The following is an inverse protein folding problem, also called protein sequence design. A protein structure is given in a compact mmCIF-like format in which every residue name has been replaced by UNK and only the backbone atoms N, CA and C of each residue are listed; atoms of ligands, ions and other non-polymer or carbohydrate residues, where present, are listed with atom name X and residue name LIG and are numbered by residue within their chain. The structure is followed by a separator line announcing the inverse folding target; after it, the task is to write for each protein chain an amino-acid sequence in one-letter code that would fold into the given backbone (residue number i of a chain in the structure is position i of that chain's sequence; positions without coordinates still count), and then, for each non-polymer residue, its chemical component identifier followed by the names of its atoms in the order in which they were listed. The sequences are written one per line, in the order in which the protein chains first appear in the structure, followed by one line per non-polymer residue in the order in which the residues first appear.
data_IF_779012999317
#
_entry.id   IF_779012999317
#
_cell.length_a   1.000
_cell.length_b   1.000
_cell.length_c   1.000
_cell.angle_alpha   90.00
_cell.angle_beta   90.00
_cell.angle_gamma   90.00
#
_symmetry.space_group_name_H-M   'P 1'
#
loop_
_entity.id
_entity.type
_entity.pdbx_description
1 polymer ?
#
# COMPACT_ATOMS: atom_id res chain seq x y z
N UNK A 1 15.35 2.40 -56.28
CA UNK A 1 14.84 3.50 -55.29
C UNK A 1 13.76 3.92 -54.82
N UNK A 2 13.61 3.69 -54.03
CA UNK A 2 12.41 4.42 -53.16
C UNK A 2 12.55 5.62 -52.68
N UNK A 3 11.46 6.14 -52.78
CA UNK A 3 11.61 7.63 -51.76
C UNK A 3 11.49 7.41 -50.31
N UNK A 4 12.48 7.71 -49.59
CA UNK A 4 12.29 7.40 -47.93
C UNK A 4 11.11 8.97 -47.88
N UNK A 5 10.21 9.29 -47.77
CA UNK A 5 9.03 10.26 -47.49
C UNK A 5 9.42 10.65 -45.65
N UNK A 6 10.30 12.14 -45.06
CA UNK A 6 10.47 12.56 -44.53
C UNK A 6 9.01 12.96 -43.57
N UNK A 7 8.93 12.50 -42.36
CA UNK A 7 8.18 12.37 -41.70
C UNK A 7 8.70 13.83 -40.89
N UNK A 8 7.83 14.52 -40.84
CA UNK A 8 8.10 15.94 -40.14
C UNK A 8 7.91 15.62 -38.90
N UNK A 9 8.42 16.11 -37.39
CA UNK A 9 7.84 15.80 -36.34
C UNK A 9 6.84 16.32 -36.08
N UNK A 10 5.73 15.30 -35.44
CA UNK A 10 3.98 15.73 -34.62
C UNK A 10 4.42 16.77 -33.77
N UNK A 11 4.22 17.83 -33.78
CA UNK A 11 3.87 19.31 -32.74
C UNK A 11 3.69 18.79 -31.53
N UNK A 12 4.78 17.92 -30.55
CA UNK A 12 4.30 17.52 -29.49
C UNK A 12 3.72 18.04 -28.63
N UNK A 13 2.54 16.86 -27.84
CA UNK A 13 1.91 17.33 -26.91
C UNK A 13 2.41 18.44 -25.84
N UNK A 14 2.54 18.98 -25.41
CA UNK A 14 3.09 20.03 -24.02
C UNK A 14 3.41 18.46 -22.76
N UNK A 15 2.10 18.07 -22.45
CA UNK A 15 2.41 16.96 -21.86
C UNK A 15 3.65 15.55 -21.88
N UNK A 16 3.66 15.18 -23.34
CA UNK A 16 4.71 14.63 -23.39
C UNK A 16 6.01 15.03 -23.33
N UNK A 17 6.40 16.34 -23.86
CA UNK A 17 7.23 17.60 -22.97
C UNK A 17 8.14 17.36 -22.10
N UNK A 18 6.82 17.26 -21.01
CA UNK A 18 7.39 17.31 -19.61
C UNK A 18 7.76 16.46 -18.98
N UNK A 19 6.96 15.08 -19.59
CA UNK A 19 7.28 13.68 -19.37
C UNK A 19 8.63 13.41 -19.86
N UNK A 20 9.37 13.84 -20.48
CA UNK A 20 10.81 14.31 -21.06
C UNK A 20 11.68 14.36 -19.70
N UNK A 21 11.06 15.35 -19.02
CA UNK A 21 12.10 15.74 -17.60
C UNK A 21 11.87 15.29 -16.33
N UNK A 22 10.95 14.68 -16.55
CA UNK A 22 10.32 14.11 -14.94
C UNK A 22 10.94 12.69 -14.93
N UNK A 23 11.20 11.87 -13.66
CA UNK A 23 12.08 10.60 -13.97
C UNK A 23 13.52 10.33 -13.83
N UNK A 24 13.83 9.17 -13.93
CA UNK A 24 14.99 8.55 -14.14
C UNK A 24 15.89 8.53 -12.32
N UNK A 25 17.22 8.71 -12.26
CA UNK A 25 18.10 8.52 -11.26
C UNK A 25 17.47 9.59 -10.08
N UNK A 26 17.74 10.80 -10.37
CA UNK A 26 17.19 11.73 -9.56
C UNK A 26 16.28 11.16 -8.74
N UNK A 27 15.15 10.71 -8.63
CA UNK A 27 13.98 10.31 -7.92
C UNK A 27 14.48 9.16 -7.25
N UNK A 28 15.11 8.20 -7.25
CA UNK A 28 15.78 6.95 -6.55
C UNK A 28 16.07 7.51 -5.06
N UNK A 29 17.07 8.37 -4.82
CA UNK A 29 17.23 8.68 -3.19
C UNK A 29 15.92 8.28 -2.24
N UNK A 30 15.07 9.67 -3.25
CA UNK A 30 13.83 9.79 -2.68
C UNK A 30 12.86 8.84 -2.28
N UNK A 31 13.00 7.87 -3.03
CA UNK A 31 11.54 6.38 -3.14
C UNK A 31 12.37 5.57 -2.16
N UNK A 32 13.80 5.80 -1.97
CA UNK A 32 14.56 4.74 -1.14
C UNK A 32 14.57 5.20 0.59
N UNK A 33 14.53 6.83 0.22
CA UNK A 33 14.78 6.96 2.26
C UNK A 33 13.01 6.74 2.40
N UNK A 34 12.43 7.57 1.34
CA UNK A 34 10.86 7.55 2.00
C UNK A 34 10.30 5.57 2.06
N UNK A 35 10.72 5.04 1.51
CA UNK A 35 10.40 3.45 1.66
C UNK A 35 11.13 3.13 2.73
N UNK A 36 12.39 3.53 3.51
CA UNK A 36 12.87 2.81 4.49
C UNK A 36 12.46 3.56 5.61
N UNK A 37 11.98 5.02 5.91
CA UNK A 37 11.28 5.33 6.72
C UNK A 37 9.90 4.61 7.30
N UNK A 38 9.28 4.27 6.18
CA UNK A 38 8.14 4.24 6.59
C UNK A 38 8.16 2.47 6.56
N UNK A 39 9.02 1.80 6.32
CA UNK A 39 9.24 0.55 6.60
C UNK A 39 9.61 0.43 7.79
N UNK A 40 10.55 0.97 8.30
CA UNK A 40 11.12 1.08 9.77
C UNK A 40 9.76 1.24 10.76
N UNK A 41 8.98 2.50 10.22
CA UNK A 41 7.64 2.81 11.30
C UNK A 41 6.86 1.83 11.33
N UNK A 42 6.24 1.05 9.97
CA UNK A 42 5.38 -0.46 10.27
C UNK A 42 5.79 -1.45 10.52
N UNK A 43 7.22 -2.03 10.34
CA UNK A 43 7.73 -3.40 11.25
C UNK A 43 8.44 -2.76 13.09
N UNK A 44 8.33 -1.76 13.34
CA UNK A 44 8.46 -1.45 14.56
C UNK A 44 6.82 -1.67 15.43
N UNK A 45 6.01 -0.45 14.57
CA UNK A 45 4.80 -0.52 15.36
C UNK A 45 4.20 -1.99 15.20
N UNK A 46 4.37 -3.08 14.40
CA UNK A 46 3.60 -4.24 14.13
C UNK A 46 4.41 -5.61 14.55
N UNK A 47 5.53 -5.21 14.86
CA UNK A 47 6.87 -6.66 15.03
C UNK A 47 6.46 -6.98 16.51
N UNK A 48 6.27 -6.06 17.73
CA UNK A 48 6.15 -6.00 18.90
C UNK A 48 4.36 -6.36 19.54
N UNK A 49 3.99 -6.27 18.89
CA UNK A 49 2.84 -5.98 18.87
C UNK A 49 1.59 -6.82 19.91
N UNK A 50 1.93 -8.61 19.76
CA UNK A 50 1.88 -9.44 20.38
C UNK A 50 2.19 -8.67 21.84
N UNK A 51 3.41 -8.96 22.15
CA UNK A 51 4.22 -8.31 23.36
C UNK A 51 3.38 -6.94 23.81
N UNK A 52 3.19 -6.09 23.25
CA UNK A 52 2.67 -5.00 23.50
C UNK A 52 1.21 -5.48 24.31
N UNK A 53 0.52 -5.92 23.83
CA UNK A 53 -1.29 -6.20 24.06
C UNK A 53 -1.01 -7.25 25.00
N UNK A 54 0.20 -8.10 25.93
CA UNK A 54 0.21 -8.99 26.53
C UNK A 54 0.72 -8.22 28.29
N UNK A 55 2.04 -7.20 27.63
CA UNK A 55 2.69 -6.79 28.72
C UNK A 55 1.89 -4.98 29.32
N UNK A 56 1.69 -4.21 28.43
CA UNK A 56 0.79 -2.94 28.64
C UNK A 56 -0.18 -3.18 28.46
N UNK A 57 -1.31 -4.01 27.91
CA UNK A 57 -2.83 -4.21 27.80
C UNK A 57 -3.68 -5.16 28.47
N UNK A 58 -2.70 -5.69 29.09
CA UNK A 58 -3.04 -6.70 30.10
C UNK A 58 -4.03 -7.90 29.60
N UNK A 59 -3.68 -8.29 28.10
CA UNK A 59 -4.10 -9.18 27.21
C UNK A 59 -3.72 -10.86 27.80
N UNK A 60 -4.32 -11.50 27.63
CA UNK A 60 -3.88 -12.60 27.70
C UNK A 60 -3.13 -13.51 26.51
N UNK A 61 -2.22 -14.24 26.82
CA UNK A 61 -1.18 -14.63 25.55
C UNK A 61 -2.05 -15.10 24.25
N UNK A 62 -3.03 -15.90 24.56
CA UNK A 62 -3.86 -16.80 23.41
C UNK A 62 -4.37 -15.71 23.07
N UNK A 63 -5.31 -14.67 23.69
CA UNK A 63 -5.67 -13.50 22.76
C UNK A 63 -5.34 -12.79 21.75
N UNK A 64 -4.02 -11.90 22.39
CA UNK A 64 -2.99 -11.22 22.05
C UNK A 64 -2.42 -12.26 21.01
N UNK A 65 -2.33 -13.57 20.53
CA UNK A 65 -1.51 -14.04 19.70
C UNK A 65 -2.95 -13.91 18.54
N UNK A 66 -3.67 -14.58 18.82
CA UNK A 66 -4.99 -14.25 18.03
C UNK A 66 -5.40 -13.22 17.36
N UNK A 67 -5.43 -12.17 18.28
CA UNK A 67 -5.47 -10.64 17.51
C UNK A 67 -3.79 -10.26 16.39
N UNK A 68 -2.69 -10.52 16.94
CA UNK A 68 -1.99 -10.55 16.48
C UNK A 68 -1.55 -10.91 14.84
N UNK A 69 -2.70 -11.98 14.92
CA UNK A 69 -2.76 -13.03 13.92
C UNK A 69 -3.76 -12.29 12.74
N UNK A 70 -4.77 -11.72 13.08
CA UNK A 70 -5.73 -11.29 12.42
C UNK A 70 -5.11 -9.81 12.14
N UNK A 71 -4.08 -9.17 13.17
CA UNK A 71 -3.59 -7.76 12.32
C UNK A 71 -2.82 -8.47 11.55
N UNK A 72 -1.72 -9.39 11.19
CA UNK A 72 -0.91 -9.73 10.30
C UNK A 72 -1.61 -9.82 9.14
N UNK A 73 -2.30 -10.97 9.11
CA UNK A 73 -3.65 -11.43 7.75
C UNK A 73 -3.89 -10.31 6.96
N UNK A 74 -4.53 -9.21 7.51
CA UNK A 74 -5.16 -7.87 7.57
C UNK A 74 -3.91 -6.93 6.65
N UNK A 75 -2.96 -6.60 7.49
CA UNK A 75 -1.85 -5.70 6.79
C UNK A 75 -1.28 -6.66 5.68
N UNK A 76 -1.15 -7.47 5.34
CA UNK A 76 -0.48 -8.53 3.85
C UNK A 76 -1.80 -8.34 2.99
N UNK A 77 -2.98 -8.59 3.77
CA UNK A 77 -4.17 -8.12 1.99
C UNK A 77 -4.63 -6.99 1.70
N UNK A 78 -4.33 -5.86 2.77
CA UNK A 78 -4.47 -4.62 2.68
C UNK A 78 -4.16 -3.54 1.64
N UNK A 79 -2.77 -4.28 0.93
CA UNK A 79 -2.01 -4.08 -0.44
C UNK A 79 -3.10 -3.99 -1.44
N UNK A 80 -3.45 -5.16 -1.62
CA UNK A 80 -4.52 -5.70 -2.61
C UNK A 80 -5.38 -4.47 -2.96
N UNK A 81 -6.10 -4.46 -2.08
CA UNK A 81 -7.39 -3.04 -2.07
C UNK A 81 -6.69 -1.85 -2.43
N UNK A 82 -5.39 -1.34 -1.82
CA UNK A 82 -5.03 0.00 -2.17
C UNK A 82 -4.07 -0.23 -3.85
N UNK A 83 -3.43 -1.31 -4.59
CA UNK A 83 -3.78 -1.37 -5.58
C UNK A 83 -4.81 -1.46 -6.43
N UNK A 84 -6.08 -1.37 -6.18
CA UNK A 84 -7.59 -1.55 -6.73
C UNK A 84 -7.61 -0.11 -6.50
N UNK A 85 -7.28 0.65 -5.82
CA UNK A 85 -7.45 1.85 -5.53
C UNK A 85 -6.89 3.09 -6.24
N UNK A 86 -5.45 2.74 -6.28
CA UNK A 86 -4.65 2.95 -7.37
C UNK A 86 -5.32 2.97 -8.68
N UNK A 87 -5.29 1.87 -9.26
CA UNK A 87 -5.21 1.53 -10.55
C UNK A 87 -6.62 2.15 -11.05
N UNK A 88 -7.76 1.81 -10.34
CA UNK A 88 -8.88 2.29 -11.24
C UNK A 88 -9.51 4.47 -10.89
N UNK A 89 -8.75 4.80 -9.78
CA UNK A 89 -9.39 5.80 -9.52
C UNK A 89 -8.38 7.36 -9.32
N UNK A 90 -7.24 6.90 -8.67
CA UNK A 90 -6.37 8.20 -8.25
C UNK A 90 -4.74 7.94 -9.02
N UNK A 91 -4.52 6.78 -9.74
CA UNK A 91 -2.69 6.57 -10.07
C UNK A 91 -2.16 6.69 -8.80
N UNK A 92 -0.86 6.19 -8.34
CA UNK A 92 -0.07 5.59 -7.23
C UNK A 92 0.42 6.88 -6.63
N UNK A 93 0.94 7.92 -6.98
CA UNK A 93 1.21 8.86 -6.41
C UNK A 93 0.28 9.48 -5.23
N UNK A 94 -0.73 9.47 -5.57
CA UNK A 94 -2.01 10.10 -4.19
C UNK A 94 -1.91 8.96 -3.29
N UNK A 95 -2.20 7.74 -3.84
CA UNK A 95 -2.55 6.98 -2.76
C UNK A 95 -1.32 6.61 -1.75
N UNK A 96 -0.37 6.77 -2.48
CA UNK A 96 0.96 6.41 -1.77
C UNK A 96 1.43 7.70 -0.63
N UNK A 97 0.78 9.17 -1.24
CA UNK A 97 0.92 10.61 0.10
C UNK A 97 0.13 10.09 1.21
N UNK A 98 -1.24 9.91 0.63
CA UNK A 98 -2.46 9.68 1.55
C UNK A 98 -2.08 8.11 2.70
N UNK A 99 -1.95 7.60 2.11
CA UNK A 99 -0.84 6.46 3.18
C UNK A 99 0.18 6.41 4.07
N UNK A 100 0.96 7.46 3.23
CA UNK A 100 1.80 7.71 4.26
C UNK A 100 1.33 8.51 5.25
N UNK A 101 0.59 9.60 4.98
CA UNK A 101 0.04 10.54 5.93
C UNK A 101 -0.79 9.50 7.02
N UNK A 102 -1.61 8.65 6.53
CA UNK A 102 -2.89 7.50 7.06
C UNK A 102 -2.14 7.07 8.47
N UNK A 103 -0.46 6.41 7.86
CA UNK A 103 0.18 5.58 8.81
C UNK A 103 1.23 6.35 9.46
N UNK A 104 1.63 7.58 9.34
CA UNK A 104 1.60 8.90 10.63
C UNK A 104 0.93 8.88 11.62
N UNK A 105 -0.52 8.87 11.07
CA UNK A 105 -1.25 9.52 12.33
C UNK A 105 -1.84 7.86 13.18
N UNK A 106 -1.52 6.96 12.08
CA UNK A 106 -1.52 5.47 13.18
C UNK A 106 -0.75 5.38 14.17
N UNK A 107 0.85 5.41 13.83
CA UNK A 107 1.91 5.61 14.98
C UNK A 107 1.74 6.38 15.72
N UNK A 108 1.24 7.39 15.80
CA UNK A 108 0.87 8.87 16.63
C UNK A 108 0.07 8.49 17.78
N UNK A 109 -1.68 7.76 17.31
CA UNK A 109 -2.31 7.17 18.46
C UNK A 109 -1.98 6.10 18.81
N UNK A 110 -0.99 5.05 18.12
CA UNK A 110 -0.02 4.28 18.94
C UNK A 110 0.71 4.64 19.82
N UNK A 111 1.54 5.58 19.81
CA UNK A 111 2.29 6.65 20.64
C UNK A 111 1.69 7.06 21.82
N UNK A 112 0.47 7.54 21.59
CA UNK A 112 -0.17 7.88 22.36
C UNK A 112 -1.21 6.81 23.30
N UNK A 113 -1.15 5.26 23.11
CA UNK A 113 -1.72 4.42 23.81
C UNK A 113 -0.55 4.10 24.64
N UNK A 114 0.80 4.25 24.57
CA UNK A 114 2.22 4.35 25.20
C UNK A 114 1.82 5.00 26.32
N UNK A 115 1.94 6.30 25.75
CA UNK A 115 2.30 7.56 26.64
C UNK A 115 1.17 7.91 27.38
N UNK A 116 0.17 7.70 27.17
CA UNK A 116 -1.04 8.40 28.10
C UNK A 116 -1.65 7.39 28.99
N UNK A 117 -1.72 7.32 30.12
CA UNK A 117 -1.90 6.51 31.61
C UNK A 117 -3.40 6.13 31.11
N UNK A 118 -4.61 6.59 31.01
CA UNK A 118 -5.57 6.26 30.60
C UNK A 118 -6.29 6.00 29.50
N UNK A 119 -5.27 5.73 28.61
CA UNK A 119 -5.76 5.25 27.01
C UNK A 119 -4.96 4.07 27.19
N UNK A 120 -4.87 3.11 28.57
CA UNK A 120 -4.27 1.53 29.11
C UNK A 120 -4.64 1.31 29.95
N UNK A 121 -4.81 0.22 30.24
CA UNK A 121 -4.84 -0.52 32.13
C UNK A 121 -3.84 0.03 32.52
N UNK A 122 -4.15 -0.05 34.06
CA UNK A 122 -3.21 0.46 35.37
C UNK A 122 -1.84 -0.98 35.42
N UNK A 123 -0.92 -0.26 35.86
CA UNK A 123 0.05 -1.22 35.50
C UNK A 123 -0.23 -2.83 36.16
N UNK A 124 0.26 -3.58 36.05
CA UNK A 124 0.05 -5.05 36.58
C UNK A 124 1.28 -5.62 36.84
N UNK A 125 1.64 -6.72 38.01
CA UNK A 125 2.60 -7.36 37.98
C UNK A 125 2.76 -8.35 36.71
N UNK A 126 3.39 -8.79 36.13
CA UNK A 126 3.16 -9.88 35.29
C UNK A 126 3.01 -11.32 35.87
N UNK A 127 2.27 -12.00 35.63
CA UNK A 127 1.81 -13.22 35.67
C UNK A 127 0.92 -13.03 37.11
N UNK A 128 0.33 -12.41 37.15
CA UNK A 128 -1.12 -12.46 38.33
C UNK A 128 -2.00 -12.53 37.53
N UNK A 129 -2.68 -13.16 38.66
CA UNK A 129 -4.19 -13.56 38.16
C UNK A 129 -5.09 -12.28 38.31
N UNK A 130 -4.85 -11.43 39.51
CA UNK A 130 -5.70 -10.38 39.48
C UNK A 130 -5.09 -8.97 38.85
N UNK A 131 -4.56 -9.04 37.38
CA UNK A 131 -4.63 -7.88 37.03
C UNK A 131 -6.15 -7.23 36.35
N UNK A 132 -6.51 -5.91 36.32
CA UNK A 132 -6.93 -5.28 35.89
C UNK A 132 -7.63 -5.62 34.30
N UNK A 133 -8.41 -5.66 33.46
CA UNK A 133 -8.57 -5.98 31.72
C UNK A 133 -8.80 -4.57 31.75
N UNK A 134 -8.32 -4.41 30.25
CA UNK A 134 -8.32 -3.32 29.39
C UNK A 134 -9.40 -2.87 28.92
N UNK A 135 -9.94 -1.71 28.96
CA UNK A 135 -11.31 -0.95 29.52
C UNK A 135 -11.45 -1.36 27.71
N UNK A 136 -13.34 -1.41 27.29
CA UNK A 136 -13.57 -1.60 25.90
C UNK A 136 -13.12 -0.03 25.03
N UNK A 137 -13.33 0.91 25.44
CA UNK A 137 -13.12 2.56 25.12
C UNK A 137 -11.27 2.46 24.85
N UNK A 138 -9.94 1.53 25.65
CA UNK A 138 -8.87 1.18 25.28
C UNK A 138 -8.14 0.43 24.57
N UNK A 139 -9.25 -0.68 24.22
CA UNK A 139 -9.01 -1.51 23.11
C UNK A 139 -9.49 -1.32 21.88
N UNK A 140 -10.62 -0.44 21.82
CA UNK A 140 -11.03 0.06 20.56
C UNK A 140 -10.46 1.31 19.89
N UNK A 141 -9.63 2.43 21.17
CA UNK A 141 -8.62 3.10 20.75
C UNK A 141 -7.57 2.38 20.02
N UNK A 142 -6.69 1.71 20.51
CA UNK A 142 -5.98 1.03 20.12
C UNK A 142 -6.04 0.10 18.81
N UNK A 143 -7.31 -0.41 18.34
CA UNK A 143 -8.19 -0.98 17.20
C UNK A 143 -7.95 -0.08 16.33
N UNK A 144 -8.46 1.20 16.29
CA UNK A 144 -8.44 2.11 15.56
C UNK A 144 -7.05 2.59 14.65
N UNK A 145 -6.22 2.48 15.89
CA UNK A 145 -4.66 2.74 15.40
C UNK A 145 -4.07 1.95 14.41
N UNK A 146 -4.26 0.63 15.12
CA UNK A 146 -3.62 -0.58 14.24
C UNK A 146 -5.21 -0.85 12.85
N UNK A 147 -6.16 -0.65 13.01
CA UNK A 147 -6.98 -0.42 11.29
C UNK A 147 -6.46 0.53 10.50
N UNK A 148 -5.76 2.01 11.23
CA UNK A 148 -4.87 2.59 10.27
C UNK A 148 -4.02 2.53 9.82
N UNK A 149 -2.79 1.43 10.96
CA UNK A 149 -1.52 1.18 10.01
C UNK A 149 -1.85 0.20 8.67
N UNK A 150 -2.66 -0.39 8.87
CA UNK A 150 -2.89 -1.38 7.85
C UNK A 150 -3.65 -0.72 6.50
N UNK A 151 -4.81 0.37 6.62
CA UNK A 151 -4.50 1.46 5.83
C UNK A 151 -3.23 1.66 4.67
N UNK A 152 -2.98 1.97 5.91
CA UNK A 152 -1.45 3.30 5.65
C UNK A 152 -0.21 2.42 4.96
N UNK A 153 -0.27 0.70 5.45
CA UNK A 153 0.24 -0.42 4.52
C UNK A 153 -0.05 -0.66 3.49
N UNK A 154 -1.43 -0.69 3.00
CA UNK A 154 -1.95 -1.20 2.15
C UNK A 154 -1.86 -0.45 0.84
N UNK A 155 -1.94 1.01 0.72
CA UNK A 155 -2.01 2.37 0.22
C UNK A 155 -0.67 2.40 -0.50
N UNK A 156 0.53 1.89 0.07
CA UNK A 156 1.76 1.90 0.23
C UNK A 156 2.63 1.24 -0.54
N UNK A 157 2.83 0.09 -0.44
CA UNK A 157 3.53 -1.16 -0.41
C UNK A 157 4.01 -1.44 -2.22
N UNK A 158 2.60 -1.60 -2.71
CA UNK A 158 3.02 -2.08 -4.06
C UNK A 158 2.48 -0.74 -5.03
N UNK A 159 2.02 0.46 -4.45
CA UNK A 159 2.14 1.51 -5.24
C UNK A 159 3.36 2.16 -5.74
N UNK A 160 4.40 2.35 -4.31
CA UNK A 160 5.41 3.23 -4.37
C UNK A 160 6.52 1.95 -5.31
N UNK A 161 5.92 0.31 -5.45
CA UNK A 161 7.22 -0.09 -6.09
C UNK A 161 6.65 -0.20 -7.78
N UNK A 162 5.21 -0.05 -8.09
CA UNK A 162 4.73 0.45 -9.43
C UNK A 162 5.10 1.62 -9.89
N UNK A 163 5.20 3.17 -8.78
CA UNK A 163 5.45 4.03 -9.21
C UNK A 163 7.08 4.28 -9.10
N UNK A 164 8.03 3.54 -9.04
CA UNK A 164 9.40 3.53 -8.51
C UNK A 164 9.61 3.00 -10.09
N UNK A 165 9.28 1.61 -10.31
CA UNK A 165 9.56 0.78 -11.62
C UNK A 165 8.77 2.15 -12.92
N UNK A 166 8.14 2.82 -12.92
CA UNK A 166 7.89 3.62 -13.85
C UNK A 166 8.84 4.85 -14.14
N UNK A 167 9.64 5.27 -12.95
CA UNK A 167 10.60 5.96 -13.27
C UNK A 167 11.68 5.95 -14.56
N UNK A 168 12.08 4.75 -14.94
CA UNK A 168 13.19 4.51 -15.26
C UNK A 168 12.45 3.78 -16.75
N UNK A 169 12.95 4.05 -18.05
CA UNK A 169 12.68 3.63 -19.56
C UNK A 169 13.73 2.52 -19.66
N UNK A 170 14.44 2.04 -19.02
CA UNK A 170 15.23 1.08 -19.63
C UNK A 170 15.20 -0.25 -18.30
N UNK A 171 14.90 -0.97 -19.05
CA UNK A 171 14.44 -2.67 -18.19
C UNK A 171 15.67 -3.18 -17.01
N UNK A 172 17.12 -2.44 -17.46
CA UNK A 172 18.36 -2.74 -16.60
C UNK A 172 18.19 -2.16 -15.57
N UNK A 173 17.77 -0.65 -15.73
CA UNK A 173 17.70 0.16 -14.51
C UNK A 173 16.39 0.01 -13.53
N UNK A 174 15.19 -0.32 -14.56
CA UNK A 174 14.62 -1.02 -13.32
C UNK A 174 14.75 -2.05 -12.37
N UNK A 175 15.65 -3.31 -13.68
CA UNK A 175 15.78 -4.01 -12.46
C UNK A 175 16.60 -4.01 -10.99
N UNK A 176 17.64 -2.84 -11.29
CA UNK A 176 18.39 -2.07 -10.07
C UNK A 176 17.71 -1.60 -9.18
N UNK A 177 16.30 -0.88 -9.74
CA UNK A 177 15.59 -0.43 -8.80
C UNK A 177 14.44 -1.33 -8.03
N UNK A 178 14.88 -2.40 -8.68
CA UNK A 178 13.68 -3.56 -7.46
C UNK A 178 14.92 -3.94 -6.86
N UNK A 179 15.94 -4.68 -6.73
CA UNK A 179 16.56 -4.75 -6.28
C UNK A 179 16.87 -4.42 -5.19
N UNK A 180 17.37 -2.98 -5.25
CA UNK A 180 17.85 -1.65 -4.18
C UNK A 180 16.26 -1.56 -3.28
N UNK A 181 14.89 -1.67 -3.74
CA UNK A 181 14.02 -1.85 -3.13
C UNK A 181 13.57 -2.36 -2.44
N UNK A 182 13.73 -4.19 -2.65
CA UNK A 182 13.99 -5.01 -1.66
C UNK A 182 14.76 -5.09 -0.68
N UNK A 183 16.15 -4.99 -0.72
CA UNK A 183 17.13 -4.57 0.00
C UNK A 183 16.57 -3.71 1.52
N UNK A 184 15.89 -2.43 0.38
CA UNK A 184 15.92 -1.36 1.77
C UNK A 184 14.67 -2.13 2.71
N UNK A 185 13.48 -2.31 1.77
CA UNK A 185 12.66 -3.44 2.99
C UNK A 185 12.68 -4.25 3.86
N UNK A 186 13.67 -5.55 3.45
CA UNK A 186 14.50 -6.15 4.43
C UNK A 186 14.95 -5.94 5.21
N UNK A 187 15.97 -4.53 4.99
CA UNK A 187 16.63 -3.94 6.29
C UNK A 187 15.77 -3.29 7.04
N UNK A 188 14.89 -2.20 6.74
CA UNK A 188 13.90 -1.91 7.86
C UNK A 188 12.88 -2.67 7.95
N UNK A 189 13.22 -4.03 7.58
CA UNK A 189 12.09 -5.25 8.59
C UNK A 189 13.06 -5.76 9.62
N UNK A 190 13.93 -5.94 9.53
CA UNK A 190 15.36 -6.70 10.45
C UNK A 190 15.15 -5.51 11.61
N UNK A 191 15.74 -4.03 10.74
CA UNK A 191 16.11 -3.11 11.94
C UNK A 191 14.73 -3.07 12.89
N UNK A 192 13.44 -2.93 12.68
CA UNK A 192 12.37 -2.74 12.50
C UNK A 192 12.36 -3.94 13.92
N UNK A 193 12.38 -5.12 13.66
CA UNK A 193 12.46 -6.55 14.32
C UNK A 193 13.42 -6.75 14.98
N UNK A 194 14.17 -5.66 15.31
CA UNK A 194 15.70 -5.97 16.38
C UNK A 194 15.78 -4.33 16.97
N UNK A 195 16.17 -3.49 16.60
CA UNK A 195 16.33 -2.25 16.94
C UNK A 195 15.17 -2.13 17.49
N UNK A 196 14.14 -1.44 17.16
CA UNK A 196 13.29 -1.14 17.56
C UNK A 196 12.19 -1.63 18.32
N UNK A 197 12.60 -2.87 18.55
CA UNK A 197 11.66 -4.05 19.27
C UNK A 197 12.73 -3.94 20.54
N UNK A 198 13.87 -3.87 20.25
CA UNK A 198 15.05 -3.70 21.91
C UNK A 198 14.25 -2.47 22.96
N UNK A 199 14.00 -1.33 22.27
CA UNK A 199 13.61 0.08 23.07
C UNK A 199 12.39 -0.14 22.85
N UNK A 200 11.61 -0.87 22.88
CA UNK A 200 10.20 -0.79 22.82
C UNK A 200 9.82 -1.66 24.02
N UNK A 201 10.88 -2.81 23.90
CA UNK A 201 10.56 -4.19 25.26
C UNK A 201 11.61 -3.34 26.26
N UNK A 202 12.79 -2.98 26.36
CA UNK A 202 13.76 -3.10 27.31
C UNK A 202 14.03 -1.56 27.67
N UNK A 203 13.32 -0.66 26.71
CA UNK A 203 13.52 0.80 27.39
C UNK A 203 12.52 1.51 27.84
N UNK A 204 11.36 1.92 26.38
CA UNK A 204 10.36 2.10 26.61
C UNK A 204 9.50 2.19 25.64
N UNK A 205 8.35 1.56 25.33
CA UNK A 205 7.29 1.34 24.28
C UNK A 205 7.13 3.05 24.37
N UNK A 206 6.72 4.14 24.49
CA UNK A 206 6.41 5.54 24.10
C UNK A 206 7.97 5.92 23.37
N UNK A 207 8.75 5.26 23.37
CA UNK A 207 10.40 6.00 23.17
C UNK A 207 10.74 5.11 22.07
N UNK A 208 9.89 3.75 21.44
CA UNK A 208 10.13 3.03 20.75
C UNK A 208 8.63 3.22 19.43
N UNK A 209 7.79 3.73 20.02
CA UNK A 209 7.05 4.36 18.51
C UNK A 209 7.16 5.86 18.29
N UNK A 210 7.64 6.29 19.52
CA UNK A 210 7.95 7.75 18.86
C UNK A 210 9.23 7.89 17.95
N UNK A 211 10.04 6.98 17.80
CA UNK A 211 10.98 6.17 16.64
C UNK A 211 10.30 6.07 15.91
N UNK A 212 9.41 5.52 15.69
CA UNK A 212 8.45 4.70 14.38
C UNK A 212 7.67 6.20 13.80
N UNK A 213 6.87 7.60 14.71
CA UNK A 213 6.41 8.91 14.36
C UNK A 213 7.82 9.36 13.86
N UNK A 214 9.09 9.59 14.20
CA UNK A 214 10.15 10.08 13.44
C UNK A 214 10.45 9.49 12.35
N UNK A 215 10.51 8.36 12.30
CA UNK A 215 10.99 8.04 10.75
C UNK A 215 9.89 7.73 9.92
N UNK A 216 8.37 7.70 10.42
CA UNK A 216 7.62 7.96 9.07
C UNK A 216 7.11 9.56 8.55
N UNK A 217 7.78 10.45 9.74
CA UNK A 217 7.30 11.88 9.51
C UNK A 217 8.35 12.42 7.95
N UNK A 218 9.84 11.73 8.79
CA UNK A 218 10.76 11.94 7.70
C UNK A 218 10.51 11.21 6.06
N UNK A 219 10.02 10.19 6.61
CA UNK A 219 9.47 9.33 4.57
C UNK A 219 8.36 10.45 4.27
N UNK A 220 7.18 10.94 4.89
CA UNK A 220 6.77 11.62 4.17
C UNK A 220 7.37 12.94 3.86
N UNK A 221 8.01 13.61 4.47
CA UNK A 221 8.99 15.12 4.18
C UNK A 221 9.49 14.47 2.66
N UNK A 222 10.44 13.15 2.94
CA UNK A 222 11.61 13.23 1.89
C UNK A 222 10.50 12.77 0.23
N UNK A 223 9.33 11.85 0.61
CA UNK A 223 8.57 11.40 -0.05
C UNK A 223 8.17 12.79 -1.51
N UNK A 224 7.57 14.12 0.26
CA UNK A 224 7.22 15.24 -0.60
C UNK A 224 8.36 16.15 -1.38
N UNK A 225 9.22 16.08 -0.85
CA UNK A 225 10.70 16.73 -1.55
C UNK A 225 10.42 16.51 -3.13
N UNK A 226 10.26 14.83 -3.30
CA UNK A 226 10.57 14.25 -4.56
C UNK A 226 9.19 14.53 -5.25
N UNK A 227 8.10 15.08 -5.01
CA UNK A 227 7.14 15.65 -5.83
C UNK A 227 7.41 15.98 -7.35
N UNK A 228 8.30 16.84 -7.36
CA UNK A 228 8.09 18.00 -9.06
C UNK A 228 9.13 16.71 -9.59
N UNK A 229 9.78 15.66 -8.93
CA UNK A 229 10.63 14.62 -10.25
C UNK A 229 10.25 13.68 -10.46
N UNK A 230 9.25 13.65 -9.93
CA UNK A 230 8.39 11.64 -9.93
C UNK A 230 7.63 12.11 -11.21
N UNK A 231 7.92 11.23 -12.46
CA UNK A 231 6.71 10.95 -13.22
C UNK A 231 5.49 10.23 -12.41
N UNK A 232 4.54 10.44 -12.85
CA UNK A 232 3.00 9.89 -12.26
C UNK A 232 2.31 9.67 -13.70
N UNK A 233 2.66 8.18 -13.85
CA UNK A 233 1.51 7.82 -15.02
C UNK A 233 -0.12 7.65 -14.36
N UNK A 234 -1.11 8.28 -15.22
CA UNK A 234 -2.17 8.42 -14.72
C UNK A 234 -2.81 6.90 -14.66
N UNK A 235 -3.96 6.51 -13.54
CA UNK A 235 -5.17 5.40 -13.74
C UNK A 235 -5.20 5.02 -15.14
N UNK A 236 -4.85 3.59 -15.36
CA UNK A 236 -5.17 3.19 -16.51
C UNK A 236 -6.70 1.97 -16.55
N UNK A 237 -7.13 1.93 -15.25
CA UNK A 237 -8.09 1.24 -14.81
C UNK A 237 -7.34 -0.08 -13.96
N UNK A 238 -8.24 -0.66 -13.32
CA UNK A 238 -8.21 -1.92 -12.30
C UNK A 238 -8.73 -2.95 -13.11
N UNK A 239 -7.72 -4.13 -12.96
CA UNK A 239 -7.33 -5.48 -14.42
C UNK A 239 -8.41 -5.88 -13.38
N UNK A 240 -8.85 -5.91 -11.71
CA UNK A 240 -9.63 -6.28 -10.65
C UNK A 240 -11.31 -6.25 -11.63
N UNK A 241 -11.27 -4.80 -11.85
CA UNK A 241 -12.68 -4.53 -12.37
C UNK A 241 -13.19 -5.87 -13.42
N UNK A 242 -12.17 -5.61 -14.43
CA UNK A 242 -12.54 -6.52 -15.65
C UNK A 242 -12.84 -7.98 -14.89
N UNK A 243 -11.96 -8.97 -14.21
CA UNK A 243 -12.21 -10.02 -14.05
C UNK A 243 -13.70 -10.08 -12.98
N UNK A 244 -14.06 -8.60 -12.14
CA UNK A 244 -15.36 -9.41 -11.56
C UNK A 244 -16.38 -8.92 -12.47
N UNK A 245 -15.92 -7.98 -13.41
CA UNK A 245 -17.12 -8.04 -14.30
C UNK A 245 -17.38 -9.83 -15.32
N UNK A 246 -16.53 -10.37 -15.25
CA UNK A 246 -16.40 -11.33 -16.02
C UNK A 246 -17.46 -12.15 -15.49
N UNK A 247 -17.02 -12.33 -14.26
CA UNK A 247 -17.50 -12.83 -12.45
C UNK A 247 -18.97 -13.09 -12.32
N UNK A 248 -19.38 -11.44 -12.90
CA UNK A 248 -20.52 -11.14 -12.80
C UNK A 248 -22.07 -11.57 -13.69
N UNK A 249 -20.94 -11.41 -14.79
CA UNK A 249 -21.26 -11.98 -16.12
C UNK A 249 -21.78 -13.22 -16.61
N UNK A 250 -20.65 -14.41 -16.23
CA UNK A 250 -20.76 -15.63 -15.84
C UNK A 250 -22.13 -16.19 -14.62
N UNK A 251 -21.89 -15.09 -13.41
CA UNK A 251 -23.10 -15.48 -13.10
C UNK A 251 -24.44 -15.61 -13.53
N UNK A 252 -24.44 -14.13 -13.89
CA UNK A 252 -25.77 -13.50 -14.41
C UNK A 252 -26.24 -14.18 -15.87
N UNK A 253 -25.38 -14.77 -16.81
CA UNK A 253 -25.31 -15.40 -18.13
C UNK A 253 -25.17 -17.41 -17.47
N UNK A 254 -25.50 -17.75 -16.83
CA UNK A 254 -25.05 -19.01 -15.99
C UNK A 254 -26.02 -20.34 -16.80
N UNK A 255 -27.40 -19.81 -17.12
CA UNK A 255 -28.39 -20.50 -17.53
C UNK A 255 -29.26 -19.97 -19.25
N UNK A 256 -28.10 -19.52 -19.67
CA UNK A 256 -28.00 -18.80 -21.00
C UNK A 256 -27.43 -20.37 -21.68
N UNK A 257 -28.54 -21.07 -22.66
CA UNK A 257 -28.64 -21.81 -23.58
C UNK A 257 -27.58 -21.82 -24.52
N UNK A 258 -26.28 -21.33 -24.87
CA UNK A 258 -25.45 -21.44 -25.76
C UNK A 258 -25.81 -22.43 -27.12
N UNK A 259 -26.14 -21.45 -28.10
CA UNK A 259 -26.65 -22.48 -29.67
C UNK A 259 -25.22 -22.55 -30.64
N UNK A 260 -25.27 -24.06 -30.30
CA UNK A 260 -24.32 -24.70 -30.77
C UNK A 260 -23.68 -24.73 -32.52
N UNK A 261 -24.89 -23.84 -32.88
CA UNK A 261 -24.89 -23.64 -34.41
C UNK A 261 -23.73 -22.61 -35.09
N UNK A 262 -23.00 -21.72 -34.63
CA UNK A 262 -22.04 -21.07 -34.66
C UNK A 262 -21.60 -20.10 -33.70
N UNK A 263 -20.40 -20.93 -32.57
CA UNK A 263 -19.73 -19.98 -31.72
C UNK A 263 -18.86 -18.90 -32.35
N UNK A 264 -19.87 -17.86 -32.30
CA UNK A 264 -18.82 -16.70 -32.31
C UNK A 264 -17.76 -16.36 -30.78
N UNK A 265 -16.88 -16.20 -30.73
CA UNK A 265 -16.16 -15.92 -29.62
C UNK A 265 -15.38 -14.76 -30.05
N UNK A 266 -15.68 -13.55 -29.23
CA UNK A 266 -15.15 -12.67 -28.79
C UNK A 266 -13.73 -12.03 -28.89
N UNK A 267 -13.36 -12.05 -29.31
CA UNK A 267 -11.58 -11.30 -29.18
C UNK A 267 -12.06 -10.61 -28.93
N UNK A 268 -11.41 -9.83 -27.78
CA UNK A 268 -11.54 -7.99 -28.22
C UNK A 268 -10.41 -7.75 -28.50
N UNK A 269 -10.14 -7.07 -29.82
CA UNK A 269 -9.42 -5.57 -30.23
C UNK A 269 -9.34 -5.84 -31.91
N UNK A 270 -9.72 -4.72 -32.50
CA UNK A 270 -9.98 -4.52 -33.82
C UNK A 270 -12.02 -3.89 -34.61
N UNK A 271 -11.58 -2.64 -34.29
CA UNK A 271 -13.13 -2.42 -34.99
C UNK A 271 -13.30 -2.86 -36.56
N UNK A 272 -14.38 -3.56 -36.65
CA UNK A 272 -15.22 -3.70 -38.23
C UNK A 272 -16.84 -4.35 -37.59
N UNK A 273 -17.36 -2.93 -37.43
CA UNK A 273 -19.14 -3.30 -37.43
C UNK A 273 -19.65 -4.09 -38.46
N UNK A 274 -19.64 -5.56 -38.30
CA UNK A 274 -21.08 -6.02 -38.74
C UNK A 274 -21.94 -5.72 -38.74
N UNK A 275 -22.39 -4.87 -39.21
CA UNK A 275 -24.36 -4.92 -39.57
C UNK A 275 -25.32 -5.92 -39.14
N UNK A 276 -25.17 -6.80 -39.17
CA UNK A 276 -26.14 -7.82 -38.56
C UNK A 276 -25.80 -8.84 -37.35
N UNK A 277 -24.79 -8.12 -36.39
CA UNK A 277 -24.74 -8.30 -35.02
C UNK A 277 -26.05 -8.27 -34.45
N UNK A 278 -26.79 -9.05 -33.51
CA UNK A 278 -27.69 -9.15 -32.38
C UNK A 278 -27.10 -8.69 -31.38
N UNK A 279 -26.26 -6.94 -31.34
CA UNK A 279 -25.72 -6.24 -30.43
C UNK A 279 -26.65 -6.36 -29.74
N UNK A 280 -25.81 -6.12 -27.79
CA UNK A 280 -27.24 -5.28 -27.19
C UNK A 280 -26.66 -3.62 -26.79
N UNK A 281 -28.10 -2.93 -26.83
CA UNK A 281 -27.83 -1.78 -26.73
C UNK A 281 -27.06 -0.87 -26.00
N UNK A 282 -26.53 0.41 -26.64
CA UNK A 282 -25.53 0.99 -26.15
C UNK A 282 -25.78 1.23 -24.67
N UNK A 283 -26.74 0.50 -23.63
CA UNK A 283 -27.17 1.40 -22.51
C UNK A 283 -26.21 1.06 -21.27
N UNK A 284 -25.18 0.56 -21.79
CA UNK A 284 -24.19 -0.36 -20.29
C UNK A 284 -22.78 0.73 -21.09
N UNK A 285 -22.67 1.37 -22.09
CA UNK A 285 -21.60 2.06 -22.01
C UNK A 285 -20.47 2.55 -20.70
#
# INVERSE_FOLDING_TARGET
MRAVESEQPRLGDPDEAQQVRTGGWITFPFILVSNLGLGLALSGATANLIVYLVKEYNVKAIDAAQIGNIVSGSISLAPVVGAIVSDAFFGCYPVIVSSYIISLLAVVLMTLTAAVPSLRPPPCAFGSDACEAPSAGQMAFLFTAVALLAVGAGGSRFNILAMGGSQFDKVRDQGIFFDWYFIVLYVSAVVGATVLVFVEDSVSWTLGYALCIVANAVAVVVLLLGTKYYRRPAAEGSPFTGMARVVVAAFKKWNVKVSQQNPSYYYGSGGNDDPNSDAPTQSLR
#
